data_IF_466306963152
#
_entry.id   IF_466306963152
#
_cell.length_a   1.000
_cell.length_b   1.000
_cell.length_c   1.000
_cell.angle_alpha   90.00
_cell.angle_beta   90.00
_cell.angle_gamma   90.00
#
_symmetry.space_group_name_H-M   'P 1'
#
loop_
_entity.id
_entity.type
_entity.pdbx_description
1 polymer ?
#
# COMPACT_ATOMS: atom_id res chain seq x y z
N UNK A 1 5.61 9.76 -2.05
CA UNK A 1 5.40 8.57 -2.29
C UNK A 1 4.27 8.34 -3.64
N UNK A 2 3.63 9.50 -4.49
CA UNK A 2 2.93 9.34 -4.98
C UNK A 2 3.57 9.39 -6.56
N UNK A 3 4.97 9.25 -6.37
CA UNK A 3 5.48 9.20 -7.07
C UNK A 3 6.87 7.67 -7.17
N UNK A 4 6.67 7.14 -6.33
CA UNK A 4 7.40 6.06 -6.21
C UNK A 4 6.28 4.88 -6.34
N UNK A 5 6.92 3.61 -7.27
CA UNK A 5 6.27 2.35 -7.12
C UNK A 5 5.66 1.88 -6.43
N UNK A 6 4.38 1.11 -6.05
CA UNK A 6 4.02 0.39 -5.07
C UNK A 6 4.71 -0.94 -5.03
N UNK A 7 5.51 -1.12 -6.26
CA UNK A 7 6.32 -2.48 -6.30
C UNK A 7 7.95 -2.10 -5.11
N UNK A 8 8.64 -0.78 -5.29
CA UNK A 8 9.49 -0.38 -4.38
C UNK A 8 9.16 -0.03 -2.84
N UNK A 9 8.01 0.05 -2.37
CA UNK A 9 7.78 -0.28 -1.64
C UNK A 9 7.63 -1.64 -0.52
N UNK A 10 7.95 -1.18 0.59
CA UNK A 10 8.11 -2.77 1.67
C UNK A 10 7.09 -2.83 2.76
N UNK A 11 6.48 -3.30 3.42
CA UNK A 11 5.80 -3.27 4.23
C UNK A 11 6.11 -3.51 5.49
N UNK A 12 6.17 -2.79 6.67
CA UNK A 12 7.34 -3.27 7.33
C UNK A 12 6.44 -3.22 9.17
N UNK A 13 5.13 -2.61 9.17
CA UNK A 13 4.67 -2.65 10.76
C UNK A 13 3.20 -2.71 10.01
N UNK A 14 2.11 -2.94 10.69
CA UNK A 14 0.92 -2.79 11.14
C UNK A 14 0.91 -2.34 12.49
N UNK A 15 -0.05 -1.37 12.77
CA UNK A 15 -0.82 -0.55 14.33
C UNK A 15 -1.95 -0.84 13.51
N UNK A 16 -2.67 -1.74 14.46
CA UNK A 16 -4.17 -2.00 14.79
C UNK A 16 -4.85 -1.38 16.03
N UNK A 17 -5.52 0.05 15.67
CA UNK A 17 -6.43 1.00 17.05
C UNK A 17 -7.44 0.80 16.06
N UNK A 18 -7.90 1.05 17.55
CA UNK A 18 -9.71 1.84 17.60
C UNK A 18 -9.75 3.10 16.85
N UNK A 19 -8.83 3.86 16.79
CA UNK A 19 -9.15 5.26 16.08
C UNK A 19 -8.85 5.07 14.34
N UNK A 20 -8.29 4.30 14.21
CA UNK A 20 -7.72 3.75 12.88
C UNK A 20 -6.87 3.17 12.48
N UNK A 21 -6.52 2.29 11.79
CA UNK A 21 -5.10 1.35 11.61
C UNK A 21 -4.34 1.61 10.62
N UNK A 22 -2.74 2.47 11.14
CA UNK A 22 -1.81 2.42 10.44
C UNK A 22 -0.59 1.89 9.97
N UNK A 23 0.05 1.52 8.85
CA UNK A 23 0.98 1.12 8.39
C UNK A 23 2.23 1.93 8.37
N UNK A 24 3.26 1.09 8.35
CA UNK A 24 4.73 1.35 8.36
C UNK A 24 5.38 1.23 7.36
N UNK A 25 5.67 2.05 6.25
CA UNK A 25 5.98 1.28 4.69
C UNK A 25 7.28 2.01 4.30
N UNK A 26 8.38 1.31 3.81
CA UNK A 26 9.84 1.79 3.55
C UNK A 26 10.03 1.75 2.16
N UNK A 27 10.92 2.74 1.36
CA UNK A 27 11.22 2.63 0.24
C UNK A 27 12.28 2.50 0.08
N UNK A 28 13.02 2.06 -0.96
CA UNK A 28 13.98 1.66 -1.42
C UNK A 28 15.45 2.31 -1.11
N UNK A 29 15.05 3.69 -0.86
CA UNK A 29 16.32 4.03 -0.29
C UNK A 29 16.43 3.84 1.90
N UNK A 30 15.45 3.35 2.42
CA UNK A 30 15.48 3.26 3.48
C UNK A 30 14.89 4.10 4.22
N UNK A 31 14.00 5.34 3.33
CA UNK A 31 12.92 6.59 4.20
C UNK A 31 11.95 5.47 4.33
N UNK A 32 11.85 5.36 6.06
CA UNK A 32 9.80 5.17 6.23
C UNK A 32 8.81 6.27 5.88
N UNK A 33 7.60 5.69 6.05
CA UNK A 33 6.30 6.54 5.80
C UNK A 33 5.58 5.73 6.74
N UNK A 34 4.69 6.39 7.70
CA UNK A 34 2.98 6.08 8.15
C UNK A 34 2.26 6.43 7.36
N UNK A 35 1.06 5.10 6.91
CA UNK A 35 0.12 5.59 5.96
C UNK A 35 -0.89 5.79 6.42
N UNK A 36 -2.29 5.59 6.47
CA UNK A 36 -3.41 5.52 6.88
C UNK A 36 -4.44 5.38 5.61
N UNK A 37 -5.46 5.40 6.43
CA UNK A 37 -6.76 4.77 4.97
C UNK A 37 -7.06 6.49 4.25
N UNK A 38 -7.10 6.04 2.90
CA UNK A 38 -7.20 6.98 2.36
C UNK A 38 -6.07 8.19 2.02
N UNK A 39 -4.82 7.63 2.61
CA UNK A 39 -3.36 7.94 1.37
C UNK A 39 -2.89 7.85 0.37
N UNK A 40 -3.08 8.60 -0.10
CA UNK A 40 -2.74 8.45 -1.59
C UNK A 40 -1.11 7.91 -1.62
N UNK A 41 -0.65 7.27 -2.45
CA UNK A 41 0.49 6.03 -2.74
C UNK A 41 0.67 5.50 -4.18
N UNK A 42 1.91 5.34 -4.49
CA UNK A 42 2.10 5.23 -5.68
C UNK A 42 1.84 5.88 -7.29
N UNK A 43 2.09 5.76 -8.40
CA UNK A 43 2.16 6.64 -9.27
C UNK A 43 0.88 6.77 -10.23
N UNK A 44 0.11 5.62 -9.60
CA UNK A 44 -1.36 5.96 -10.50
C UNK A 44 -2.71 6.06 -9.79
N UNK A 45 -2.49 7.02 -9.05
CA UNK A 45 -3.09 8.05 -8.37
C UNK A 45 -3.91 7.11 -7.26
N UNK A 46 -2.82 6.26 -6.69
CA UNK A 46 -3.30 4.73 -5.58
C UNK A 46 -3.94 5.27 -4.58
N UNK A 47 -4.65 5.07 -3.76
CA UNK A 47 -5.31 5.24 -2.49
C UNK A 47 -4.99 4.33 -1.96
N UNK A 48 -5.17 4.30 -0.54
CA UNK A 48 -5.04 2.90 0.70
C UNK A 48 -6.27 3.31 0.64
N UNK A 49 -6.83 2.30 0.75
CA UNK A 49 -8.70 1.36 0.90
C UNK A 49 -8.77 1.17 2.14
N UNK A 50 -7.60 0.39 2.52
CA UNK A 50 -8.08 -0.28 3.74
C UNK A 50 -6.78 -1.07 4.41
N UNK A 51 -6.20 -1.15 5.86
CA UNK A 51 -5.07 -1.33 6.44
C UNK A 51 -5.64 -2.78 7.03
N UNK A 52 -5.36 -3.86 6.73
CA UNK A 52 -5.22 -5.32 6.86
C UNK A 52 -4.42 -5.68 8.52
N UNK A 53 -4.79 -6.81 9.28
CA UNK A 53 -3.89 -6.87 9.50
C UNK A 53 -1.98 -7.46 9.55
N UNK A 54 -2.48 -7.98 8.12
CA UNK A 54 -0.99 -8.58 7.48
C UNK A 54 -0.78 -8.00 6.19
N UNK A 55 -1.88 -6.93 5.66
CA UNK A 55 -1.62 -6.11 4.53
C UNK A 55 -2.08 -4.79 4.66
N UNK A 56 -1.46 -4.14 3.85
CA UNK A 56 -2.17 -3.03 2.54
C UNK A 56 -2.89 -2.71 1.79
N UNK A 57 -4.14 -2.75 1.20
CA UNK A 57 -5.25 -2.78 0.15
C UNK A 57 -5.36 -1.08 -0.65
N UNK A 58 -4.44 -0.93 -2.06
CA UNK A 58 -4.46 0.17 -2.38
C UNK A 58 -5.05 0.05 -3.45
N UNK A 59 -6.09 1.03 -3.95
CA UNK A 59 -6.81 1.13 -5.36
C UNK A 59 -5.94 1.81 -6.12
N UNK A 60 -5.62 1.54 -8.03
CA UNK A 60 -4.93 2.26 -8.76
C UNK A 60 -5.80 2.37 -10.28
N UNK A 61 -5.41 3.39 -10.23
CA UNK A 61 -6.67 3.63 -11.40
C UNK A 61 -5.83 3.32 -13.04
N UNK A 62 -6.26 2.39 -13.61
CA UNK A 62 -5.84 1.57 -14.86
C UNK A 62 -6.57 2.32 -16.07
N UNK A 63 -5.37 3.00 -17.22
CA UNK A 63 -6.31 2.37 -18.39
C UNK A 63 -6.61 1.00 -19.25
N UNK A 64 -7.55 1.01 -19.71
CA UNK A 64 -7.94 -0.47 -20.03
C UNK A 64 -7.30 -0.12 -22.02
N UNK A 65 -7.42 -0.88 -22.92
CA UNK A 65 -7.17 -1.20 -24.12
C UNK A 65 -7.65 -0.10 -25.02
N UNK A 66 -9.13 -0.03 -24.11
CA UNK A 66 -10.25 0.90 -24.99
C UNK A 66 -9.76 2.27 -24.70
N UNK A 67 -8.78 2.85 -23.49
CA UNK A 67 -8.65 4.14 -23.53
C UNK A 67 -9.85 4.39 -21.99
N UNK A 68 -10.53 3.74 -22.09
CA UNK A 68 -11.40 3.64 -20.21
C UNK A 68 -10.60 3.83 -18.96
N UNK A 69 -10.73 4.63 -17.80
CA UNK A 69 -10.29 4.55 -17.00
C UNK A 69 -10.81 3.39 -16.11
N UNK A 70 -10.09 2.28 -15.53
CA UNK A 70 -10.83 1.70 -14.22
C UNK A 70 -10.11 1.73 -13.13
N UNK A 71 -10.14 1.33 -11.94
CA UNK A 71 -9.91 0.81 -10.87
C UNK A 71 -9.49 -0.61 -10.58
N UNK A 72 -8.19 -0.53 -10.17
CA UNK A 72 -7.57 -2.47 -9.79
C UNK A 72 -6.84 -2.06 -8.38
N UNK A 73 -7.55 -3.33 -7.52
CA UNK A 73 -6.78 -3.16 -6.65
C UNK A 73 -5.31 -3.97 -6.14
N UNK A 74 -4.16 -3.93 -5.30
CA UNK A 74 -3.46 -3.82 -5.34
C UNK A 74 -3.22 -4.30 -4.00
N UNK A 75 -2.26 -5.27 -3.70
CA UNK A 75 -2.02 -5.57 -1.59
C UNK A 75 -0.54 -5.64 -1.48
N UNK A 76 -0.09 -5.07 -0.99
CA UNK A 76 1.34 -4.52 -0.21
C UNK A 76 1.27 -5.50 0.57
N UNK A 77 1.81 -6.72 1.08
CA UNK A 77 1.76 -7.87 2.56
C UNK A 77 3.37 -7.59 3.16
N UNK A 78 2.57 -7.90 4.79
CA UNK A 78 3.50 -8.00 5.23
C UNK A 78 4.35 -9.18 5.20
N UNK A 79 5.63 -9.29 5.40
CA UNK A 79 6.76 -10.34 4.94
C UNK A 79 6.40 -11.43 5.74
N UNK A 80 6.31 -12.42 5.58
CA UNK A 80 6.04 -13.64 7.15
C UNK A 80 7.98 -13.62 7.28
N UNK A 81 7.70 -14.07 8.75
CA UNK A 81 8.90 -14.31 9.73
C UNK A 81 9.43 -15.53 9.21
N UNK A 82 11.08 -16.22 8.86
CA UNK A 82 11.20 -17.95 9.60
C UNK A 82 10.50 -18.48 9.94
N UNK A 83 9.96 -19.79 9.30
CA UNK A 83 8.83 -20.57 10.44
C UNK A 83 7.74 -20.43 10.54
N UNK A 84 7.02 -18.89 9.47
CA UNK A 84 5.54 -18.45 9.91
C UNK A 84 4.95 -19.42 7.95
N UNK A 85 4.61 -20.62 8.50
CA UNK A 85 4.01 -20.75 7.33
C UNK A 85 2.78 -21.15 7.50
#
# INVERSE_FOLDING_TARGET
MEKIELSQLKLRAIILAPSGNKALVEESTGKGYIITRGTYIGRNDGKVTNIMKDKVVVEELVEDIEGNMTTKEKEIKLPKLPGEE
#
